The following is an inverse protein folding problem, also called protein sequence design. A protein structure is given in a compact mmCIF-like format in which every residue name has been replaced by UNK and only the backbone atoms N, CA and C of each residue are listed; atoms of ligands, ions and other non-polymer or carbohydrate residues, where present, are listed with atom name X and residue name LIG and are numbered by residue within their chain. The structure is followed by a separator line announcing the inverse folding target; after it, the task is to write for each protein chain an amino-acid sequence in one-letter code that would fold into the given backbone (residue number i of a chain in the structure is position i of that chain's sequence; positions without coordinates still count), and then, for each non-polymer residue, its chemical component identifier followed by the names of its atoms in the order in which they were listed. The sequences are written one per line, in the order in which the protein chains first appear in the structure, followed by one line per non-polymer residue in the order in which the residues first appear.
data_IF_381135448129
#
_entry.id   IF_381135448129
#
_cell.length_a   1.000
_cell.length_b   1.000
_cell.length_c   1.000
_cell.angle_alpha   90.00
_cell.angle_beta   90.00
_cell.angle_gamma   90.00
#
_symmetry.space_group_name_H-M   'P 1'
#
loop_
_entity.id
_entity.type
_entity.pdbx_description
1 polymer ?
#
# COMPACT_ATOMS: atom_id res chain seq x y z
N UNK A 1 6.94 -33.24 -30.43
CA UNK A 1 5.71 -32.78 -30.00
C UNK A 1 4.78 -31.33 -30.73
N UNK A 2 4.46 -32.24 -31.89
CA UNK A 2 4.22 -30.57 -32.90
C UNK A 2 2.90 -30.44 -32.51
N UNK A 3 2.77 -28.89 -32.01
CA UNK A 3 1.45 -27.61 -32.11
C UNK A 3 1.00 -27.80 -33.49
N UNK A 4 -0.34 -28.63 -33.63
CA UNK A 4 -1.20 -28.22 -34.64
C UNK A 4 -1.36 -26.83 -34.94
N UNK A 5 -0.55 -25.80 -35.59
CA UNK A 5 -1.28 -24.80 -35.54
C UNK A 5 -2.39 -24.78 -36.67
N UNK A 6 -3.55 -23.62 -35.73
CA UNK A 6 -4.56 -23.82 -36.42
C UNK A 6 -4.73 -22.45 -37.71
N UNK A 7 -4.58 -22.33 -38.84
CA UNK A 7 -4.63 -21.57 -39.79
C UNK A 7 -6.24 -21.43 -40.12
N UNK A 8 -6.45 -20.53 -40.48
CA UNK A 8 -7.70 -20.35 -41.42
C UNK A 8 -6.90 -19.46 -42.99
N UNK A 9 -7.63 -20.15 -43.86
CA UNK A 9 -7.57 -19.31 -45.13
C UNK A 9 -8.97 -18.67 -45.48
N UNK A 10 -8.86 -17.39 -46.28
CA UNK A 10 -10.35 -17.12 -47.11
C UNK A 10 -9.38 -18.19 -48.16
N UNK A 11 -10.94 -17.29 -49.46
CA UNK A 11 -10.84 -17.74 -50.48
C UNK A 11 -10.26 -17.40 -51.56
N UNK A 12 -9.32 -16.26 -51.09
CA UNK A 12 -7.85 -15.57 -52.12
C UNK A 12 -6.66 -16.07 -51.48
N UNK A 13 -6.38 -16.53 -50.60
CA UNK A 13 -5.40 -17.42 -49.96
C UNK A 13 -4.71 -16.37 -49.07
N UNK A 14 -5.68 -15.49 -48.49
CA UNK A 14 -4.96 -14.91 -47.14
C UNK A 14 -5.13 -15.31 -46.20
N UNK A 15 -3.57 -15.83 -44.90
CA UNK A 15 -3.64 -16.59 -43.90
C UNK A 15 -4.04 -15.63 -42.50
N UNK A 16 -5.42 -15.92 -41.80
CA UNK A 16 -6.01 -15.44 -40.74
C UNK A 16 -5.31 -16.01 -39.72
N UNK A 17 -4.63 -15.20 -38.95
CA UNK A 17 -4.10 -16.05 -37.60
C UNK A 17 -5.36 -15.65 -36.91
N UNK A 18 -6.01 -16.85 -36.11
CA UNK A 18 -7.50 -16.39 -35.16
C UNK A 18 -6.31 -15.14 -33.97
N UNK A 19 -6.88 -13.92 -34.17
CA UNK A 19 -6.65 -13.14 -32.98
C UNK A 19 -7.75 -13.37 -31.88
N UNK A 20 -7.25 -14.14 -30.94
CA UNK A 20 -8.17 -14.58 -29.98
C UNK A 20 -8.05 -13.52 -28.98
N UNK A 21 -9.58 -13.26 -28.88
CA UNK A 21 -10.43 -12.10 -28.17
C UNK A 21 -10.09 -12.71 -26.45
N UNK A 22 -9.30 -11.95 -25.78
CA UNK A 22 -8.78 -12.83 -24.25
C UNK A 22 -10.33 -12.97 -23.40
N UNK A 23 -11.11 -11.94 -23.91
CA UNK A 23 -12.49 -12.55 -23.18
C UNK A 23 -12.99 -14.14 -23.24
N UNK A 24 -13.23 -14.41 -24.76
CA UNK A 24 -13.43 -16.44 -24.57
C UNK A 24 -12.36 -16.98 -24.32
N UNK A 25 -11.00 -16.91 -24.28
CA UNK A 25 -10.11 -17.51 -23.96
C UNK A 25 -10.28 -18.04 -22.58
N UNK A 26 -10.64 -18.96 -21.95
CA UNK A 26 -10.55 -19.88 -20.56
C UNK A 26 -9.26 -20.04 -20.35
N UNK A 27 -8.95 -19.77 -18.73
CA UNK A 27 -7.99 -20.33 -18.69
C UNK A 27 -8.31 -20.99 -16.91
N UNK A 28 -8.68 -21.92 -16.74
CA UNK A 28 -9.46 -22.82 -15.61
C UNK A 28 -11.03 -22.13 -15.58
N UNK A 29 -11.15 -21.33 -14.72
CA UNK A 29 -12.60 -20.98 -14.43
C UNK A 29 -13.08 -19.42 -14.60
N UNK A 30 -11.76 -18.98 -15.28
CA UNK A 30 -11.58 -17.69 -15.98
C UNK A 30 -11.04 -17.51 -17.09
N UNK A 31 -11.51 -15.83 -17.81
CA UNK A 31 -10.87 -15.64 -18.93
C UNK A 31 -10.02 -15.04 -18.77
N UNK A 32 -8.58 -15.07 -20.18
CA UNK A 32 -7.65 -14.52 -20.19
C UNK A 32 -8.09 -13.25 -19.55
N UNK A 33 -9.23 -12.62 -19.85
CA UNK A 33 -9.33 -11.04 -20.01
C UNK A 33 -9.96 -10.49 -18.15
N UNK A 34 -10.26 -11.53 -17.54
CA UNK A 34 -10.62 -11.46 -16.31
C UNK A 34 -9.76 -11.96 -15.31
N UNK A 35 -8.30 -12.48 -15.94
CA UNK A 35 -7.09 -12.84 -14.77
C UNK A 35 -6.19 -11.70 -15.39
N UNK A 36 -6.37 -11.10 -16.25
CA UNK A 36 -5.55 -9.86 -16.84
C UNK A 36 -6.69 -8.61 -15.85
N UNK A 37 -7.67 -8.46 -15.69
CA UNK A 37 -8.09 -7.40 -14.48
C UNK A 37 -8.05 -7.56 -13.38
N UNK A 38 -7.76 -9.04 -13.17
CA UNK A 38 -7.21 -9.47 -11.88
C UNK A 38 -5.96 -8.86 -11.25
N UNK A 39 -4.95 -9.24 -12.45
CA UNK A 39 -3.69 -8.35 -12.56
C UNK A 39 -3.20 -7.16 -12.47
N UNK A 40 -4.22 -6.14 -13.26
CA UNK A 40 -4.14 -4.68 -13.62
C UNK A 40 -5.33 -4.20 -12.86
N UNK A 41 -5.49 -4.47 -11.63
CA UNK A 41 -6.41 -3.99 -10.56
C UNK A 41 -5.98 -2.85 -9.89
N UNK A 42 -5.96 -1.68 -10.60
CA UNK A 42 -5.75 -0.23 -9.88
C UNK A 42 -6.32 -0.03 -8.95
N UNK A 43 -5.35 -0.10 -7.78
CA UNK A 43 -5.45 0.23 -6.73
C UNK A 43 -6.42 1.87 -6.17
N UNK A 44 -7.88 1.16 -6.45
CA UNK A 44 -8.99 2.30 -5.91
C UNK A 44 -9.06 3.26 -4.40
N UNK A 45 -9.44 3.68 -4.30
CA UNK A 45 -9.53 4.53 -2.74
C UNK A 45 -10.02 4.14 -2.09
N UNK A 46 -11.01 3.04 -2.55
CA UNK A 46 -11.67 1.70 -1.71
C UNK A 46 -10.69 0.82 -1.26
N UNK A 47 -9.53 0.14 -1.91
CA UNK A 47 -8.61 -0.56 -1.74
C UNK A 47 -7.63 -0.03 -0.51
N UNK A 48 -7.38 1.84 -0.54
CA UNK A 48 -6.82 1.44 0.39
C UNK A 48 -7.00 1.37 1.89
N UNK A 49 -6.05 0.83 3.17
CA UNK A 49 -6.65 1.03 4.14
C UNK A 49 -6.13 2.13 4.98
N UNK A 50 -7.56 2.84 5.39
CA UNK A 50 -7.82 3.89 6.57
C UNK A 50 -7.74 3.64 7.70
N UNK A 51 -6.31 3.96 8.35
CA UNK A 51 -6.28 3.29 9.97
C UNK A 51 -6.66 4.26 10.75
N UNK A 52 -7.07 3.24 12.36
CA UNK A 52 -7.62 4.78 13.23
C UNK A 52 -6.63 5.16 13.87
N UNK A 53 -6.53 6.56 13.88
CA UNK A 53 -5.91 7.30 14.59
C UNK A 53 -5.90 7.06 16.35
N UNK A 54 -4.76 6.90 17.10
CA UNK A 54 -4.54 6.91 18.31
C UNK A 54 -4.19 8.61 18.82
N UNK A 55 -3.67 8.79 20.19
CA UNK A 55 -3.17 9.94 20.83
C UNK A 55 -3.35 11.14 20.18
N UNK A 56 -5.06 11.56 19.79
CA UNK A 56 -5.52 12.74 19.38
C UNK A 56 -4.75 13.09 18.58
N UNK A 57 -4.35 12.09 17.32
CA UNK A 57 -3.71 12.52 16.25
C UNK A 57 -4.96 12.39 15.50
N UNK A 58 -5.11 13.57 14.62
CA UNK A 58 -5.95 13.85 13.27
C UNK A 58 -5.44 13.53 12.27
N UNK A 59 -6.46 13.71 11.04
CA UNK A 59 -6.31 13.79 9.84
C UNK A 59 -6.26 15.13 9.84
N UNK A 60 -5.05 16.05 8.50
CA UNK A 60 -5.40 17.61 8.68
C UNK A 60 -6.04 18.29 7.46
N UNK A 61 -5.85 17.20 6.52
CA UNK A 61 -6.21 18.04 4.92
C UNK A 61 -7.13 17.36 4.27
N UNK A 62 -8.55 17.72 4.84
CA UNK A 62 -10.03 16.90 4.09
C UNK A 62 -9.98 17.02 2.75
N UNK A 63 -9.69 18.27 2.33
CA UNK A 63 -10.23 18.81 1.78
C UNK A 63 -9.32 18.48 0.16
N UNK A 64 -8.49 18.82 0.05
CA UNK A 64 -7.37 18.03 -1.01
C UNK A 64 -7.29 16.24 -0.76
N UNK A 65 -8.03 15.44 -0.06
CA UNK A 65 -7.46 14.04 0.06
C UNK A 65 -6.41 13.92 0.66
N UNK A 66 -5.37 14.36 1.06
CA UNK A 66 -4.51 14.05 2.06
C UNK A 66 -4.25 13.25 3.10
N UNK A 67 -5.62 12.54 3.19
CA UNK A 67 -5.84 11.60 4.44
C UNK A 67 -4.50 10.86 4.73
N UNK A 68 -4.23 9.82 6.01
CA UNK A 68 -3.49 8.88 6.03
C UNK A 68 -4.20 7.69 5.84
N UNK A 69 -3.23 7.44 4.61
CA UNK A 69 -3.79 6.23 3.57
C UNK A 69 -2.66 5.25 3.58
N UNK A 70 -3.07 3.59 3.41
CA UNK A 70 -2.29 2.69 3.22
C UNK A 70 -2.55 1.95 1.88
N UNK A 71 -1.43 1.43 1.12
CA UNK A 71 -1.56 0.63 0.14
C UNK A 71 -1.13 -0.61 0.06
N UNK A 72 -0.65 -1.84 -0.09
CA UNK A 72 0.18 -2.36 -0.44
C UNK A 72 0.41 -3.03 -2.32
N UNK A 73 1.07 -3.01 -2.56
CA UNK A 73 1.52 -3.06 -4.20
C UNK A 73 1.29 -4.79 -4.64
N UNK A 74 1.42 -5.33 -4.75
CA UNK A 74 1.28 -6.74 -5.56
C UNK A 74 2.57 -7.91 -5.02
N UNK A 75 3.76 -6.78 -5.28
CA UNK A 75 5.18 -7.16 -5.24
C UNK A 75 5.40 -6.84 -3.56
N UNK A 76 4.54 -6.54 -2.41
CA UNK A 76 4.66 -6.61 -1.43
C UNK A 76 5.26 -4.70 -0.86
N UNK A 77 5.20 -3.99 -1.66
CA UNK A 77 5.88 -2.45 -1.43
C UNK A 77 4.51 -1.87 -0.89
N UNK A 78 4.90 -1.43 0.75
CA UNK A 78 3.81 -0.87 1.04
C UNK A 78 4.26 0.81 1.00
N UNK A 79 3.18 1.48 1.38
CA UNK A 79 3.01 3.16 0.49
C UNK A 79 2.20 3.49 1.57
N UNK A 80 2.83 4.87 2.44
CA UNK A 80 1.91 5.69 2.94
C UNK A 80 1.89 6.93 2.47
N UNK A 81 0.59 7.64 2.66
CA UNK A 81 0.41 8.86 1.99
C UNK A 81 -0.51 9.74 3.28
N UNK A 82 -0.30 10.77 3.55
CA UNK A 82 -1.73 12.01 3.88
C UNK A 82 -0.48 12.72 4.67
N UNK A 83 -1.26 13.53 5.41
CA UNK A 83 -0.76 14.61 6.48
C UNK A 83 -2.08 14.36 8.03
N UNK A 84 -1.31 14.17 9.00
CA UNK A 84 -1.44 14.20 10.25
C UNK A 84 -1.33 15.45 11.13
N UNK A 85 -2.21 15.51 12.22
CA UNK A 85 -1.99 17.00 12.98
C UNK A 85 -2.55 16.68 14.37
N UNK A 86 -1.52 17.07 15.52
CA UNK A 86 -1.97 16.76 16.88
C UNK A 86 -2.74 17.40 17.22
N UNK A 87 -4.07 17.03 18.14
CA UNK A 87 -5.19 18.33 18.90
C UNK A 87 -5.06 18.33 20.31
N UNK A 88 -5.60 19.38 20.53
CA UNK A 88 -5.00 19.61 22.42
C UNK A 88 -4.69 18.50 22.58
N UNK A 89 -4.22 18.34 23.75
CA UNK A 89 -3.89 17.10 24.38
C UNK A 89 -2.72 16.14 24.02
N UNK A 90 -2.50 16.11 22.58
CA UNK A 90 -1.25 15.32 22.00
C UNK A 90 0.18 16.02 22.33
N UNK A 91 0.47 14.78 22.51
CA UNK A 91 1.67 14.98 23.21
C UNK A 91 3.07 14.03 22.73
N UNK A 92 4.10 14.61 21.67
CA UNK A 92 4.93 13.84 21.20
C UNK A 92 6.14 13.58 22.79
N UNK A 93 6.14 12.41 23.19
CA UNK A 93 6.65 12.13 24.55
C UNK A 93 8.05 11.05 24.47
N UNK A 94 9.25 11.66 24.22
CA UNK A 94 10.46 10.61 24.79
C UNK A 94 10.40 9.28 23.72
N UNK A 95 9.91 10.11 21.98
CA UNK A 95 10.21 8.97 20.83
C UNK A 95 9.22 7.88 20.76
N UNK A 96 7.71 8.28 21.65
CA UNK A 96 6.93 6.61 21.54
C UNK A 96 5.48 7.30 21.20
N UNK A 97 5.20 8.28 20.41
CA UNK A 97 3.82 8.89 20.14
C UNK A 97 3.45 8.11 19.18
N UNK A 98 2.50 6.79 19.52
CA UNK A 98 2.08 5.98 18.34
C UNK A 98 0.72 6.68 17.85
N UNK A 99 0.78 6.54 16.89
CA UNK A 99 -0.32 7.69 15.56
C UNK A 99 -1.34 6.32 15.43
N UNK A 100 -0.69 4.97 14.98
CA UNK A 100 -2.01 4.38 14.66
C UNK A 100 -1.42 3.42 14.84
N UNK A 101 -1.65 1.82 14.48
CA UNK A 101 -1.72 0.68 14.24
C UNK A 101 -1.60 -0.53 12.86
N UNK A 102 -0.50 -0.51 12.71
CA UNK A 102 -0.57 -1.53 11.07
C UNK A 102 -0.76 -2.90 11.66
N UNK A 103 -2.00 -2.95 10.57
CA UNK A 103 -2.25 -4.89 10.19
C UNK A 103 -1.31 -5.56 9.84
N UNK A 104 -0.88 -7.02 10.01
CA UNK A 104 0.31 -7.33 9.97
C UNK A 104 0.54 -7.72 8.70
N UNK A 105 -0.03 -7.43 7.58
CA UNK A 105 0.31 -7.90 6.42
C UNK A 105 0.44 -6.38 5.42
N UNK A 106 0.90 -5.43 6.68
CA UNK A 106 1.20 -4.09 5.87
C UNK A 106 2.43 -3.90 6.32
N UNK A 107 3.17 -4.54 7.87
CA UNK A 107 4.21 -4.49 8.61
C UNK A 107 5.46 -4.62 7.81
N UNK A 108 6.64 -4.28 7.79
CA UNK A 108 7.82 -4.91 7.90
C UNK A 108 8.12 -5.32 8.70
N UNK A 109 9.12 -6.45 7.92
CA UNK A 109 10.68 -7.24 8.78
C UNK A 109 10.83 -6.78 9.95
N UNK A 110 11.71 -6.17 9.91
CA UNK A 110 12.34 -4.91 10.93
C UNK A 110 11.90 -3.15 11.16
N UNK A 111 12.31 -2.90 12.19
CA UNK A 111 11.64 -1.32 12.59
C UNK A 111 12.84 -0.75 11.44
N UNK A 112 11.67 0.06 10.95
CA UNK A 112 12.24 1.09 9.57
C UNK A 112 12.18 2.26 10.10
N UNK A 113 12.84 3.32 9.87
CA UNK A 113 12.70 4.97 10.28
C UNK A 113 12.49 6.08 9.14
N UNK A 114 12.27 6.58 9.21
CA UNK A 114 12.00 7.67 7.94
C UNK A 114 12.10 9.00 8.12
N UNK A 115 12.50 10.50 7.81
CA UNK A 115 12.72 11.64 7.91
C UNK A 115 11.50 11.99 6.91
N UNK A 116 10.98 12.69 7.32
CA UNK A 116 9.96 13.63 6.82
C UNK A 116 9.52 14.94 7.06
N UNK A 117 8.71 15.56 6.40
CA UNK A 117 8.65 16.92 6.71
C UNK A 117 7.40 17.42 7.56
N UNK A 118 7.37 18.24 8.61
CA UNK A 118 7.44 19.07 9.53
C UNK A 118 7.24 20.45 9.49
N UNK A 119 6.37 21.10 10.10
CA UNK A 119 5.98 22.79 9.80
C UNK A 119 7.03 23.17 10.79
N UNK A 120 6.83 23.21 11.98
CA UNK A 120 7.90 24.15 12.64
C UNK A 120 9.15 23.65 12.97
N UNK A 121 9.76 22.04 12.63
CA UNK A 121 10.96 21.43 12.98
C UNK A 121 11.62 21.45 11.30
N UNK A 122 11.11 21.49 10.57
CA UNK A 122 11.40 21.44 9.00
C UNK A 122 11.50 20.33 9.02
N UNK A 123 11.98 19.22 9.78
CA UNK A 123 11.82 17.65 9.70
C UNK A 123 11.64 17.17 11.28
N UNK A 124 10.75 15.78 10.80
CA UNK A 124 10.30 15.06 11.80
C UNK A 124 11.31 13.80 11.45
N UNK A 125 10.80 12.85 12.26
CA UNK A 125 11.13 11.63 12.42
C UNK A 125 9.64 10.53 12.42
N UNK A 126 9.63 9.36 11.81
CA UNK A 126 8.68 8.67 11.64
C UNK A 126 9.24 7.36 11.74
N UNK A 127 8.96 6.04 12.84
CA UNK A 127 9.28 4.94 13.02
C UNK A 127 8.19 3.77 12.59
N UNK A 128 8.29 2.50 12.06
CA UNK A 128 7.42 1.94 11.87
C UNK A 128 8.15 0.39 12.43
N UNK A 129 7.06 0.18 13.49
CA UNK A 129 8.02 -1.26 14.24
C UNK A 129 7.39 -2.58 13.25
N UNK A 130 8.69 -3.41 13.19
CA UNK A 130 8.48 -4.61 12.39
C UNK A 130 7.54 -5.79 13.05
N UNK A 131 7.16 -7.05 12.31
CA UNK A 131 6.77 -8.07 12.89
C UNK A 131 7.97 -8.46 13.92
N UNK A 132 8.99 -8.16 13.82
CA UNK A 132 9.77 -8.58 14.94
C UNK A 132 9.79 -8.61 16.15
N UNK A 133 9.27 -7.34 15.98
CA UNK A 133 8.84 -6.42 17.58
C UNK A 133 8.05 -7.77 18.09
N UNK A 134 8.24 -7.64 19.25
CA UNK A 134 7.18 -8.31 20.59
C UNK A 134 5.48 -7.95 20.26
N UNK A 135 4.79 -8.95 20.87
CA UNK A 135 3.73 -8.73 20.18
C UNK A 135 2.49 -7.45 20.58
N UNK A 136 3.00 -6.84 21.54
CA UNK A 136 2.35 -4.90 21.91
C UNK A 136 2.86 -4.36 21.35
N UNK A 137 4.15 -4.65 20.37
CA UNK A 137 4.72 -3.45 20.10
C UNK A 137 5.04 -3.53 18.20
N UNK A 138 4.56 -4.52 17.53
CA UNK A 138 4.74 -4.86 16.09
C UNK A 138 3.78 -3.81 15.57
N UNK A 139 4.33 -3.23 14.43
CA UNK A 139 2.84 -2.68 13.38
C UNK A 139 2.70 -1.23 13.99
N UNK A 140 3.37 -0.69 15.05
CA UNK A 140 3.00 0.81 15.72
C UNK A 140 3.95 1.54 14.69
N UNK A 141 2.66 2.46 14.36
CA UNK A 141 3.51 3.87 13.26
C UNK A 141 3.37 4.79 14.38
N UNK A 142 5.13 5.46 14.31
CA UNK A 142 5.58 6.49 15.81
C UNK A 142 5.93 7.57 15.28
N UNK A 143 5.29 8.39 15.83
CA UNK A 143 6.19 9.82 15.86
C UNK A 143 7.23 10.36 16.71
N UNK A 144 8.51 10.08 16.30
CA UNK A 144 9.40 10.18 17.47
C UNK A 144 9.89 11.44 17.73
N UNK A 145 9.44 12.44 16.47
CA UNK A 145 10.25 13.64 16.12
C UNK A 145 9.21 14.71 15.12
N UNK A 146 8.61 15.70 15.62
CA UNK A 146 8.02 16.51 14.86
C UNK A 146 7.14 17.48 15.64
N UNK A 147 6.52 18.45 14.62
CA UNK A 147 5.28 19.37 14.79
C UNK A 147 3.92 18.58 15.04
N UNK A 148 3.14 19.49 16.10
CA UNK A 148 1.70 19.03 16.23
C UNK A 148 0.71 19.90 15.46
N UNK A 149 1.65 20.61 14.16
CA UNK A 149 0.28 21.26 13.48
C UNK A 149 0.45 20.69 12.52
N UNK A 150 1.39 20.25 11.66
CA UNK A 150 1.28 19.07 11.11
C UNK A 150 2.63 17.76 10.65
N UNK A 151 2.45 16.65 10.16
CA UNK A 151 3.18 15.86 9.95
C UNK A 151 2.94 14.84 8.56
N UNK A 152 4.03 14.61 7.66
CA UNK A 152 3.46 14.52 6.64
C UNK A 152 4.48 13.04 6.34
N UNK A 153 3.35 11.96 5.55
CA UNK A 153 4.02 10.24 5.27
C UNK A 153 3.75 10.60 4.07
N UNK A 154 3.60 11.36 3.10
CA UNK A 154 4.03 10.90 1.57
C UNK A 154 5.45 10.99 1.35
N UNK A 155 5.55 9.81 0.50
CA UNK A 155 6.76 9.19 -0.20
C UNK A 155 7.10 8.44 0.86
N UNK A 156 6.45 7.62 2.32
CA UNK A 156 6.91 6.65 2.68
C UNK A 156 7.06 5.29 1.85
N UNK A 157 7.99 4.76 1.95
CA UNK A 157 7.49 3.05 1.06
C UNK A 157 8.60 2.37 2.11
N UNK A 158 8.42 0.92 2.12
CA UNK A 158 8.77 -0.65 2.20
C UNK A 158 8.33 -1.38 2.33
N UNK A 159 9.00 -2.19 2.34
CA UNK A 159 8.84 -4.13 1.75
C UNK A 159 7.81 -4.74 3.22
N UNK A 160 7.05 -5.25 2.98
CA UNK A 160 6.11 -5.89 4.51
C UNK A 160 6.57 -7.39 4.18
N UNK A 161 7.25 -7.45 5.14
CA UNK A 161 7.34 -8.45 5.72
C UNK A 161 6.36 -10.30 5.17
N UNK A 162 5.13 -9.70 5.38
CA UNK A 162 4.25 -11.03 4.73
C UNK A 162 3.55 -10.72 3.06
N UNK A 163 4.21 -12.00 2.73
CA UNK A 163 4.12 -11.99 1.13
C UNK A 163 2.78 -13.59 1.74
N UNK A 164 1.55 -13.72 0.57
CA UNK A 164 0.71 -14.93 1.12
C UNK A 164 1.49 -15.68 0.33
N UNK A 165 1.36 -16.53 1.53
CA UNK A 165 1.66 -17.79 0.83
C UNK A 165 2.74 -18.75 1.50
N UNK A 166 3.26 -18.40 2.63
CA UNK A 166 4.32 -18.75 3.50
C UNK A 166 3.51 -19.41 4.56
N UNK A 167 3.15 -20.76 4.97
CA UNK A 167 2.35 -21.93 5.49
C UNK A 167 3.54 -22.63 5.61
#
# INVERSE_FOLDING_TARGET
MATKKIEIQDSNGNVYYPHTDASVVKNGSKTVAEQLNDITKVITDEDMYKPELLNGWVRFDNVNDRQLKVWKEPNGVVHLQGILKGTEGTTIIGYTCIVCRLPVQYRPKHNVSFIVSSSETGFGRVAITGNDAGDQLAGNLIITLGSLDFVTFDGITFVADYVEGNV
#
